data_IF_704141189618
#
_entry.id   IF_704141189618
#
_cell.length_a   1.000
_cell.length_b   1.000
_cell.length_c   1.000
_cell.angle_alpha   90.00
_cell.angle_beta   90.00
_cell.angle_gamma   90.00
#
_symmetry.space_group_name_H-M   'P 1'
#
loop_
_entity.id
_entity.type
_entity.pdbx_description
1 polymer ?
#
# COMPACT_ATOMS: atom_id res chain seq x y z
N UNK A 1 12.11 -8.39 -39.06
CA UNK A 1 10.99 -8.80 -38.49
C UNK A 1 10.74 -8.85 -36.74
N UNK A 2 10.81 -7.97 -35.82
CA UNK A 2 11.32 -8.01 -34.67
C UNK A 2 10.03 -8.31 -33.81
N UNK A 3 9.94 -9.46 -32.75
CA UNK A 3 9.47 -9.84 -32.09
C UNK A 3 9.92 -9.30 -30.69
N UNK A 4 9.35 -8.39 -30.00
CA UNK A 4 9.60 -8.10 -28.10
C UNK A 4 8.52 -8.24 -27.55
N UNK A 5 8.67 -9.29 -26.30
CA UNK A 5 7.56 -9.66 -25.96
C UNK A 5 7.37 -8.61 -25.28
N UNK A 6 6.45 -8.48 -24.11
CA UNK A 6 6.01 -7.13 -22.93
C UNK A 6 6.38 -7.41 -21.98
N UNK A 7 6.50 -6.37 -21.23
CA UNK A 7 6.78 -6.80 -19.93
C UNK A 7 5.75 -6.03 -18.92
N UNK A 8 4.55 -6.65 -18.49
CA UNK A 8 3.68 -6.23 -17.08
C UNK A 8 3.87 -5.76 -15.84
N UNK A 9 3.94 -5.11 -14.71
CA UNK A 9 2.51 -4.34 -14.74
C UNK A 9 2.04 -4.33 -13.64
N UNK A 10 1.82 -3.98 -12.40
CA UNK A 10 1.95 -4.44 -11.04
C UNK A 10 1.04 -2.99 -10.63
N UNK A 11 0.25 -3.62 -9.17
CA UNK A 11 -0.27 -2.32 -8.23
C UNK A 11 -0.53 -3.07 -6.65
N UNK A 12 -1.09 -2.16 -5.44
CA UNK A 12 -1.18 -0.98 -5.25
C UNK A 12 -1.03 0.42 -4.86
N UNK A 13 -0.94 1.74 -4.81
CA UNK A 13 -0.13 2.86 -4.16
C UNK A 13 0.10 2.21 -2.33
N UNK A 14 1.35 1.55 -2.82
CA UNK A 14 1.70 0.59 -2.13
C UNK A 14 1.35 -0.77 -2.31
N UNK A 15 2.38 -1.66 -2.73
CA UNK A 15 2.07 -2.54 -3.67
C UNK A 15 2.51 -3.96 -3.44
N UNK A 16 0.91 -4.12 -2.93
CA UNK A 16 1.16 -5.95 -2.27
C UNK A 16 1.38 -6.67 -3.52
N UNK A 17 2.66 -6.72 -4.32
CA UNK A 17 2.87 -7.99 -5.35
C UNK A 17 4.21 -8.92 -4.55
N UNK A 18 3.75 -9.91 -4.08
CA UNK A 18 4.41 -10.98 -3.38
C UNK A 18 5.93 -11.30 -3.77
N UNK A 19 6.76 -10.25 -3.10
CA UNK A 19 8.30 -10.50 -3.27
C UNK A 19 8.51 -11.79 -2.31
N UNK A 20 9.47 -12.52 -2.27
CA UNK A 20 9.50 -14.15 -1.86
C UNK A 20 10.91 -13.71 -0.80
N UNK A 21 10.30 -12.90 0.25
CA UNK A 21 10.72 -12.40 1.51
C UNK A 21 10.70 -14.04 1.99
N UNK A 22 12.33 -14.34 3.03
CA UNK A 22 12.00 -15.40 3.72
C UNK A 22 11.19 -15.45 4.70
N UNK A 23 10.47 -14.25 5.26
CA UNK A 23 8.88 -14.49 5.80
C UNK A 23 8.39 -14.77 4.57
N UNK A 24 8.29 -15.04 3.67
CA UNK A 24 7.31 -15.76 2.65
C UNK A 24 7.46 -16.75 2.44
N UNK A 25 8.65 -17.35 2.08
CA UNK A 25 9.22 -18.87 2.48
C UNK A 25 8.90 -19.14 3.48
N UNK A 26 8.40 -19.27 5.05
CA UNK A 26 8.05 -19.43 6.00
C UNK A 26 6.41 -19.74 5.88
N UNK A 27 5.70 -18.78 5.44
CA UNK A 27 4.47 -18.98 4.92
C UNK A 27 4.10 -20.03 4.17
N UNK A 28 4.90 -19.83 2.54
CA UNK A 28 4.85 -21.62 1.97
C UNK A 28 5.31 -22.74 2.67
N UNK A 29 6.08 -22.45 3.60
CA UNK A 29 5.78 -23.90 4.35
C UNK A 29 5.38 -24.07 5.18
N UNK A 30 4.58 -23.29 5.14
CA UNK A 30 2.60 -23.72 6.14
C UNK A 30 1.85 -23.80 5.15
N UNK A 31 1.83 -23.13 3.65
CA UNK A 31 1.30 -23.22 2.92
C UNK A 31 1.02 -24.54 2.12
N UNK A 32 2.69 -25.34 2.20
CA UNK A 32 3.05 -26.23 1.50
C UNK A 32 2.39 -27.63 1.89
N UNK A 33 1.60 -27.42 2.95
CA UNK A 33 0.78 -28.56 3.39
C UNK A 33 -0.43 -28.69 2.94
N UNK A 34 -0.85 -28.89 1.89
CA UNK A 34 -2.42 -29.34 1.10
C UNK A 34 -3.13 -28.05 0.41
N UNK A 35 -3.69 -28.45 -0.59
CA UNK A 35 -4.23 -27.45 -1.14
C UNK A 35 -5.25 -26.48 -0.51
N UNK A 36 -6.31 -25.62 -0.28
CA UNK A 36 -7.34 -25.55 0.34
C UNK A 36 -7.73 -25.53 1.80
N UNK A 37 -8.20 -24.27 2.00
CA UNK A 37 -8.90 -24.47 3.60
C UNK A 37 -10.14 -25.18 3.55
N UNK A 38 -9.88 -26.37 5.07
CA UNK A 38 -10.37 -27.61 5.10
C UNK A 38 -11.92 -26.79 5.80
N UNK A 39 -11.81 -25.24 6.44
CA UNK A 39 -13.17 -24.57 6.81
C UNK A 39 -14.10 -25.00 5.94
N UNK A 40 -15.11 -25.79 5.95
CA UNK A 40 -16.26 -25.75 5.32
C UNK A 40 -17.22 -24.78 5.73
N UNK A 41 -17.16 -24.11 6.26
CA UNK A 41 -18.05 -22.37 6.51
C UNK A 41 -17.38 -21.46 5.19
N UNK A 42 -16.62 -22.23 5.19
CA UNK A 42 -15.87 -21.11 3.25
C UNK A 42 -16.54 -21.39 2.07
N UNK A 43 -17.54 -22.55 2.02
CA UNK A 43 -18.42 -23.58 0.92
C UNK A 43 -19.51 -22.61 0.61
N UNK A 44 -20.24 -21.84 0.31
CA UNK A 44 -21.85 -21.34 0.04
C UNK A 44 -21.91 -21.78 -1.05
N UNK A 45 -23.41 -21.67 -1.61
CA UNK A 45 -23.96 -22.33 -2.92
C UNK A 45 -23.51 -21.46 -4.14
N UNK A 46 -23.03 -20.15 -4.26
CA UNK A 46 -22.33 -19.55 -5.41
C UNK A 46 -20.86 -19.74 -5.20
N UNK A 47 -20.25 -19.44 -4.14
CA UNK A 47 -18.92 -19.66 -4.36
C UNK A 47 -18.32 -20.30 -3.12
N UNK A 48 -16.97 -21.57 -3.53
CA UNK A 48 -16.40 -22.13 -2.63
C UNK A 48 -15.00 -21.16 -2.67
N UNK A 49 -14.79 -20.54 -1.22
CA UNK A 49 -13.78 -20.34 -1.51
C UNK A 49 -12.70 -20.87 -0.48
N UNK A 50 -12.62 -22.30 -0.63
CA UNK A 50 -11.65 -23.09 -0.70
C UNK A 50 -10.91 -23.90 -1.89
N UNK A 51 -11.10 -22.95 -3.22
CA UNK A 51 -10.88 -23.55 -4.79
C UNK A 51 -10.59 -22.29 -5.14
N UNK A 52 -8.82 -22.62 -5.71
CA UNK A 52 -8.48 -21.22 -6.37
C UNK A 52 -9.78 -20.13 -7.27
N UNK A 53 -10.32 -21.17 -7.99
CA UNK A 53 -11.83 -20.28 -8.50
C UNK A 53 -12.85 -19.30 -8.00
N UNK A 54 -13.04 -19.66 -6.88
CA UNK A 54 -13.73 -19.12 -6.02
C UNK A 54 -13.08 -17.98 -5.36
N UNK A 55 -12.03 -18.14 -5.17
CA UNK A 55 -10.96 -17.02 -4.87
C UNK A 55 -10.56 -15.74 -5.50
N UNK A 56 -10.59 -16.05 -6.91
CA UNK A 56 -10.57 -15.53 -8.18
C UNK A 56 -11.50 -14.73 -8.27
N UNK A 57 -12.93 -15.47 -7.96
CA UNK A 57 -14.20 -14.41 -8.36
C UNK A 57 -14.58 -13.54 -7.23
N UNK A 58 -14.15 -14.18 -5.75
CA UNK A 58 -14.49 -13.28 -4.49
C UNK A 58 -13.62 -12.10 -4.94
N UNK A 59 -12.35 -11.98 -4.76
CA UNK A 59 -11.31 -11.04 -4.96
C UNK A 59 -11.29 -10.04 -6.25
N UNK A 60 -11.79 -10.56 -7.39
CA UNK A 60 -12.37 -9.83 -8.48
C UNK A 60 -13.80 -9.01 -8.17
N UNK A 61 -14.76 -9.44 -7.40
CA UNK A 61 -16.10 -9.00 -6.94
C UNK A 61 -15.50 -7.41 -5.72
N UNK A 62 -14.41 -8.07 -4.79
CA UNK A 62 -14.03 -7.13 -4.13
C UNK A 62 -13.20 -5.64 -4.77
N UNK A 63 -12.31 -6.10 -5.45
CA UNK A 63 -11.70 -5.14 -6.15
C UNK A 63 -12.44 -4.35 -7.17
N UNK A 64 -13.10 -5.46 -7.78
CA UNK A 64 -13.69 -4.12 -9.03
C UNK A 64 -15.11 -4.66 -9.44
N UNK A 65 -15.92 -4.31 -10.58
CA UNK A 65 -17.26 -5.04 -10.61
C UNK A 65 -16.76 -5.86 -11.93
N UNK A 66 -17.67 -7.10 -11.96
CA UNK A 66 -17.64 -8.41 -12.88
C UNK A 66 -18.41 -8.10 -13.58
N UNK A 67 -19.25 -6.91 -14.14
CA UNK A 67 -19.90 -6.59 -15.35
C UNK A 67 -18.89 -6.27 -16.40
N UNK A 68 -18.01 -5.78 -16.20
CA UNK A 68 -16.91 -5.93 -17.03
C UNK A 68 -17.10 -3.97 -17.43
N UNK A 69 -18.17 -3.55 -17.11
CA UNK A 69 -18.63 -1.89 -17.21
C UNK A 69 -18.63 -0.88 -16.41
N UNK A 70 -18.74 -1.72 -15.14
CA UNK A 70 -19.19 0.01 -14.32
C UNK A 70 -17.94 -0.26 -13.21
N UNK A 71 -17.74 1.35 -12.73
CA UNK A 71 -16.24 1.79 -12.43
C UNK A 71 -16.65 1.37 -10.71
N UNK A 72 -16.02 0.46 -9.96
CA UNK A 72 -15.73 0.55 -8.07
C UNK A 72 -14.59 1.73 -7.96
N UNK A 73 -15.04 2.23 -7.05
CA UNK A 73 -14.44 2.95 -6.26
C UNK A 73 -13.97 2.56 -4.72
N UNK A 74 -12.41 2.72 -4.29
CA UNK A 74 -12.16 2.39 -3.07
C UNK A 74 -11.91 3.93 -2.62
N UNK A 75 -11.44 3.76 -0.91
CA UNK A 75 -11.31 4.59 -0.31
C UNK A 75 -9.91 4.54 0.90
N UNK A 76 -9.59 5.16 1.48
CA UNK A 76 -8.80 4.81 2.35
C UNK A 76 -8.43 6.35 3.24
N UNK A 77 -8.94 6.54 4.51
CA UNK A 77 -8.89 7.79 5.42
C UNK A 77 -8.12 7.68 6.52
N UNK A 78 -7.21 8.57 7.39
CA UNK A 78 -6.72 7.85 8.48
C UNK A 78 -5.41 9.11 8.83
N UNK A 79 -4.25 7.99 9.99
CA UNK A 79 -3.18 9.46 9.75
C UNK A 79 -1.73 8.48 9.30
N UNK A 80 -0.91 9.43 9.31
CA UNK A 80 0.41 8.97 9.10
C UNK A 80 1.50 9.63 10.21
N UNK A 81 2.03 8.74 10.93
CA UNK A 81 3.11 8.96 12.35
C UNK A 81 4.43 8.43 12.03
N UNK A 82 5.48 9.33 12.43
CA UNK A 82 6.47 9.01 12.57
C UNK A 82 7.03 8.41 13.53
N UNK A 83 7.53 7.04 13.20
CA UNK A 83 8.27 6.13 14.27
C UNK A 83 9.99 6.62 14.47
N UNK A 84 10.22 7.15 15.58
CA UNK A 84 11.81 7.58 15.83
C UNK A 84 12.42 6.95 17.20
N UNK A 85 13.66 6.60 17.74
CA UNK A 85 14.13 6.35 18.81
C UNK A 85 13.94 7.28 19.83
N UNK A 86 13.70 6.98 21.06
CA UNK A 86 13.51 7.73 22.47
C UNK A 86 12.44 8.71 22.25
N UNK A 87 11.71 8.68 21.39
CA UNK A 87 10.19 9.70 21.82
C UNK A 87 9.14 8.74 21.58
N UNK A 88 7.73 9.26 21.64
CA UNK A 88 6.83 8.79 21.08
C UNK A 88 6.70 8.89 19.73
N UNK A 89 5.77 7.90 19.03
CA UNK A 89 5.08 8.08 18.29
C UNK A 89 4.47 9.51 17.80
N UNK A 90 4.95 10.34 16.44
CA UNK A 90 4.53 11.77 16.66
C UNK A 90 3.55 11.93 15.08
N UNK A 91 2.04 12.33 15.54
CA UNK A 91 1.26 12.24 14.38
C UNK A 91 1.70 13.68 13.03
N UNK A 92 2.59 13.19 12.49
CA UNK A 92 2.51 14.36 11.01
C UNK A 92 1.95 14.74 10.71
N UNK A 93 0.84 14.43 9.59
CA UNK A 93 -0.17 14.44 8.54
C UNK A 93 -1.81 13.39 8.58
N UNK A 94 -2.64 14.15 8.25
CA UNK A 94 -4.02 13.14 7.71
C UNK A 94 -3.41 12.76 6.89
N UNK A 95 -4.51 11.57 6.35
CA UNK A 95 -4.43 10.75 5.06
C UNK A 95 -6.00 10.68 4.85
N UNK A 96 -6.20 10.84 3.09
CA UNK A 96 -7.06 10.40 2.44
C UNK A 96 -6.48 9.73 0.65
N UNK A 97 -7.24 8.93 0.13
CA UNK A 97 -7.48 8.62 -0.58
C UNK A 97 -8.68 8.55 -1.05
N UNK A 98 -8.70 7.93 -2.69
CA UNK A 98 -9.61 7.60 -3.50
C UNK A 98 -8.95 6.82 -5.09
N UNK A 99 -9.86 5.63 -4.99
CA UNK A 99 -9.32 5.06 -6.28
C UNK A 99 -10.43 4.46 -7.06
N UNK A 100 -10.40 4.60 -8.53
CA UNK A 100 -11.11 4.70 -9.50
C UNK A 100 -10.77 2.99 -10.43
N UNK A 101 -11.63 1.91 -10.17
CA UNK A 101 -11.33 0.61 -10.35
C UNK A 101 -12.24 0.36 -11.92
N UNK A 102 -11.50 -0.27 -12.85
CA UNK A 102 -12.51 -1.18 -14.11
C UNK A 102 -11.78 -2.79 -14.26
N UNK A 103 -13.03 -3.86 -14.41
CA UNK A 103 -11.90 -5.00 -14.52
C UNK A 103 -12.35 -5.35 -16.04
N UNK A 104 -11.46 -5.48 -16.65
CA UNK A 104 -11.62 -6.03 -18.02
C UNK A 104 -11.43 -7.62 -18.48
N UNK A 105 -12.31 -8.08 -19.65
CA UNK A 105 -11.98 -9.51 -19.43
C UNK A 105 -10.46 -10.02 -20.09
N UNK A 106 -10.30 -11.17 -19.16
CA UNK A 106 -8.79 -11.39 -19.06
C UNK A 106 -8.40 -11.83 -20.81
N UNK A 107 -7.27 -12.05 -21.83
CA UNK A 107 -7.20 -12.99 -23.30
C UNK A 107 -7.45 -14.56 -23.16
N UNK A 108 -6.76 -14.79 -22.54
CA UNK A 108 -7.21 -16.42 -21.43
C UNK A 108 -8.50 -16.99 -21.72
N UNK A 109 -9.64 -15.82 -21.80
CA UNK A 109 -10.86 -16.42 -21.41
C UNK A 109 -11.30 -16.79 -19.79
N UNK A 110 -10.19 -16.55 -18.91
CA UNK A 110 -10.27 -16.76 -17.61
C UNK A 110 -9.80 -15.90 -16.75
N UNK A 111 -10.70 -14.98 -15.64
CA UNK A 111 -10.12 -14.39 -14.99
C UNK A 111 -10.46 -12.70 -15.72
N UNK A 112 -9.60 -12.25 -15.06
CA UNK A 112 -9.61 -9.86 -15.20
C UNK A 112 -8.55 -9.63 -15.40
N UNK A 113 -8.60 -8.69 -15.98
CA UNK A 113 -7.54 -7.69 -16.04
C UNK A 113 -8.08 -6.42 -15.21
N UNK A 114 -7.69 -6.08 -14.17
CA UNK A 114 -7.67 -4.86 -12.97
C UNK A 114 -7.22 -3.31 -13.89
N UNK A 115 -7.49 -2.55 -14.34
CA UNK A 115 -7.00 -1.45 -14.48
C UNK A 115 -7.34 -0.55 -13.08
N UNK A 116 -6.59 0.73 -12.97
CA UNK A 116 -6.96 1.24 -12.14
C UNK A 116 -6.04 2.74 -12.02
N UNK A 117 -6.63 3.91 -11.24
CA UNK A 117 -6.06 4.73 -11.39
C UNK A 117 -6.44 5.40 -9.84
N UNK A 118 -5.38 5.51 -8.88
CA UNK A 118 -5.88 6.03 -7.57
C UNK A 118 -4.93 7.37 -7.17
N UNK A 119 -5.27 8.32 -6.26
CA UNK A 119 -4.90 9.56 -5.68
C UNK A 119 -5.05 9.29 -4.40
N UNK A 120 -3.77 9.54 -3.27
CA UNK A 120 -3.97 10.17 -2.38
C UNK A 120 -3.66 11.49 -1.77
N UNK A 121 -3.88 12.26 -0.46
CA UNK A 121 -3.27 12.93 -0.16
C UNK A 121 -3.36 13.37 1.05
N UNK A 122 -2.38 14.22 1.49
CA UNK A 122 -2.83 14.39 3.20
C UNK A 122 -2.46 15.45 3.72
N UNK A 123 -3.20 15.60 4.62
CA UNK A 123 -3.98 16.85 4.97
C UNK A 123 -3.54 17.19 6.57
N UNK A 124 -4.01 18.40 7.03
CA UNK A 124 -3.43 19.02 8.26
C UNK A 124 -4.58 18.44 9.52
N UNK A 125 -3.81 18.26 10.08
CA UNK A 125 -4.48 17.59 11.70
C UNK A 125 -5.56 18.01 12.11
N UNK A 126 -5.83 19.29 12.12
CA UNK A 126 -6.89 20.16 12.70
C UNK A 126 -7.88 21.03 11.75
N UNK A 127 -7.42 20.65 10.79
CA UNK A 127 -8.49 21.32 9.62
C UNK A 127 -8.79 20.42 8.93
N UNK A 128 -8.55 19.22 8.84
CA UNK A 128 -8.50 18.42 7.37
C UNK A 128 -8.54 18.85 6.65
N UNK A 129 -7.68 20.24 5.79
CA UNK A 129 -7.64 20.53 4.26
C UNK A 129 -6.22 19.77 3.56
N UNK A 130 -6.39 20.01 2.77
CA UNK A 130 -5.60 18.71 1.68
C UNK A 130 -4.13 19.89 1.73
N UNK A 131 -2.68 19.61 1.74
CA UNK A 131 -1.46 19.95 2.33
C UNK A 131 -0.77 20.08 0.75
N UNK A 132 -0.67 21.68 0.69
CA UNK A 132 0.84 21.61 -0.13
C UNK A 132 1.77 21.75 -0.35
N UNK A 133 2.01 22.28 1.07
CA UNK A 133 3.43 22.49 1.89
C UNK A 133 3.14 22.26 3.44
N UNK A 134 3.94 21.28 4.03
CA UNK A 134 4.08 20.87 5.14
C UNK A 134 5.31 21.38 6.16
N UNK A 135 5.07 21.70 7.31
CA UNK A 135 6.45 22.22 8.51
C UNK A 135 6.74 20.71 8.58
N UNK A 136 8.07 20.48 8.33
CA UNK A 136 8.48 19.31 8.87
C UNK A 136 9.24 19.30 10.44
N UNK A 137 8.47 18.64 11.39
CA UNK A 137 8.91 19.20 12.65
C UNK A 137 10.11 18.66 13.26
N UNK A 138 10.48 18.08 12.42
CA UNK A 138 11.75 17.57 12.74
C UNK A 138 13.07 18.34 12.43
N UNK A 139 13.67 18.81 11.11
CA UNK A 139 14.30 19.50 10.79
C UNK A 139 13.92 20.92 11.18
N UNK A 140 12.14 21.42 10.92
CA UNK A 140 12.10 23.01 10.90
C UNK A 140 12.56 23.73 9.57
N UNK A 141 12.24 22.67 8.32
CA UNK A 141 11.64 23.61 6.92
C UNK A 141 10.33 23.44 6.46
N UNK A 142 10.26 23.90 6.16
CA UNK A 142 8.58 24.15 4.88
C UNK A 142 9.42 23.42 3.71
N UNK A 143 8.32 22.30 3.45
CA UNK A 143 8.74 21.19 2.23
C UNK A 143 7.16 21.19 1.62
N UNK A 144 7.25 21.40 0.27
CA UNK A 144 6.41 21.46 -0.56
C UNK A 144 5.89 19.52 -0.68
N UNK A 145 4.54 19.47 -0.61
CA UNK A 145 4.30 18.08 -0.59
C UNK A 145 3.98 17.84 -1.90
N UNK A 146 3.95 16.47 -1.70
CA UNK A 146 3.39 15.55 -3.36
C UNK A 146 3.30 14.03 -2.72
N UNK A 147 2.05 14.30 -3.79
CA UNK A 147 0.81 13.50 -3.43
C UNK A 147 1.36 12.24 -3.83
N UNK A 148 0.64 10.95 -3.19
CA UNK A 148 0.10 9.58 -3.79
C UNK A 148 -0.64 9.99 -5.65
N UNK A 149 0.43 9.55 -6.71
CA UNK A 149 -0.75 10.23 -7.99
C UNK A 149 -0.26 8.12 -8.87
N UNK A 150 -1.01 7.60 -8.97
CA UNK A 150 -0.97 6.20 -9.71
C UNK A 150 -1.80 6.10 -11.04
N UNK A 151 -0.76 6.33 -12.15
CA UNK A 151 -1.71 6.24 -13.23
C UNK A 151 -0.77 5.83 -14.32
N UNK A 152 -1.07 5.13 -15.50
CA UNK A 152 -1.79 3.36 -15.19
C UNK A 152 -1.66 2.87 -14.37
N UNK A 153 -2.25 1.98 -13.49
CA UNK A 153 -2.26 1.20 -12.28
C UNK A 153 -2.67 -0.03 -12.41
N UNK A 154 -2.36 -1.06 -13.05
CA UNK A 154 -2.82 -2.66 -13.78
C UNK A 154 -2.48 -3.84 -12.95
N UNK A 155 -3.51 -4.55 -12.82
CA UNK A 155 -2.84 -6.11 -12.21
C UNK A 155 -3.94 -7.29 -12.94
N UNK A 156 -3.28 -8.45 -12.90
CA UNK A 156 -3.86 -9.60 -13.57
C UNK A 156 -4.87 -10.17 -12.27
N UNK A 157 -6.61 -10.86 -12.16
CA UNK A 157 -6.89 -11.44 -11.07
C UNK A 157 -7.28 -12.94 -11.84
N UNK A 158 -6.51 -14.39 -11.77
CA UNK A 158 -6.10 -15.05 -12.40
C UNK A 158 -6.58 -16.58 -11.43
N UNK A 159 -6.74 -17.42 -11.10
CA UNK A 159 -6.32 -18.84 -10.52
C UNK A 159 -5.25 -18.42 -9.69
N UNK A 160 -4.18 -17.99 -10.14
CA UNK A 160 -3.20 -17.92 -9.65
C UNK A 160 -2.74 -16.67 -8.66
N UNK A 161 -1.92 -16.73 -8.04
CA UNK A 161 -1.43 -15.25 -7.45
C UNK A 161 -0.43 -14.64 -8.74
N UNK A 162 -0.91 -13.53 -8.38
CA UNK A 162 0.04 -12.16 -9.92
C UNK A 162 1.68 -12.14 -9.06
N UNK A 163 2.48 -12.01 -10.48
CA UNK A 163 3.58 -12.27 -10.32
C UNK A 163 4.45 -11.25 -9.98
N UNK A 164 5.30 -10.92 -8.97
CA UNK A 164 5.90 -10.08 -8.16
C UNK A 164 6.30 -8.79 -9.07
N UNK A 165 6.15 -7.26 -8.56
CA UNK A 165 6.58 -6.25 -9.27
C UNK A 165 7.69 -6.20 -9.82
N UNK A 166 7.75 -6.20 -11.50
CA UNK A 166 9.09 -5.25 -12.10
C UNK A 166 10.00 -4.34 -11.58
N UNK A 167 9.36 -3.28 -11.03
CA UNK A 167 9.66 -1.92 -10.44
C UNK A 167 10.13 -1.05 -11.20
N UNK A 168 9.56 -1.42 -12.78
CA UNK A 168 10.40 -0.49 -13.75
C UNK A 168 11.08 -1.27 -14.64
N UNK A 169 11.51 -2.65 -14.18
CA UNK A 169 12.41 -3.54 -14.71
C UNK A 169 13.96 -3.90 -13.69
N UNK A 170 13.85 -3.07 -12.01
CA UNK A 170 14.45 -3.86 -11.35
C UNK A 170 14.78 -4.64 -11.16
N UNK A 171 13.31 -5.72 -10.53
CA UNK A 171 13.18 -7.01 -10.51
C UNK A 171 12.63 -8.09 -11.78
N UNK A 172 13.69 -9.06 -11.31
CA UNK A 172 13.65 -10.13 -12.71
C UNK A 172 13.52 -11.03 -12.08
N UNK A 173 13.09 -11.53 -11.13
CA UNK A 173 12.57 -12.72 -10.69
C UNK A 173 11.37 -13.50 -11.03
N UNK A 174 11.34 -14.54 -11.56
CA UNK A 174 10.13 -15.09 -11.63
C UNK A 174 9.84 -16.43 -11.29
N UNK A 175 9.48 -16.63 -9.61
CA UNK A 175 9.11 -17.73 -8.90
C UNK A 175 7.62 -18.42 -9.48
N UNK A 176 7.42 -19.67 -9.13
CA UNK A 176 6.73 -20.70 -9.90
C UNK A 176 5.32 -19.68 -9.39
N UNK A 177 4.07 -20.19 -10.46
CA UNK A 177 2.89 -20.03 -10.14
C UNK A 177 2.52 -20.72 -8.88
N UNK A 178 1.40 -19.51 -8.12
CA UNK A 178 0.99 -20.31 -6.63
C UNK A 178 -0.49 -20.30 -6.72
N UNK A 179 -1.56 -21.14 -7.04
CA UNK A 179 -2.80 -21.40 -6.51
C UNK A 179 -3.17 -19.97 -5.45
N UNK A 180 -4.12 -19.18 -6.29
CA UNK A 180 -4.70 -18.19 -5.68
C UNK A 180 -5.80 -18.53 -4.26
N UNK A 181 -4.79 -18.96 -3.55
CA UNK A 181 -5.85 -19.06 -1.83
C UNK A 181 -5.44 -18.13 -0.79
N UNK A 182 -6.58 -17.42 -0.72
CA UNK A 182 -6.41 -16.09 0.43
C UNK A 182 -6.95 -16.04 1.54
N UNK A 183 -6.56 -15.43 2.67
CA UNK A 183 -6.68 -15.75 4.13
C UNK A 183 -8.16 -15.74 4.43
N UNK A 184 -9.17 -16.07 4.06
CA UNK A 184 -10.29 -16.01 4.25
C UNK A 184 -10.92 -16.80 5.71
N UNK A 185 -11.78 -16.06 6.71
CA UNK A 185 -11.65 -16.51 8.02
C UNK A 185 -13.62 -15.99 8.14
N UNK A 186 -14.43 -17.01 8.28
CA UNK A 186 -15.64 -16.43 8.47
C UNK A 186 -16.29 -16.68 9.86
N UNK A 187 -16.87 -15.91 10.69
CA UNK A 187 -17.56 -15.62 11.55
C UNK A 187 -18.68 -15.47 11.50
N UNK A 188 -20.11 -16.14 11.32
CA UNK A 188 -21.57 -15.55 11.46
C UNK A 188 -21.98 -15.20 9.94
N UNK A 189 -22.04 -14.29 9.65
CA UNK A 189 -22.52 -13.41 8.45
C UNK A 189 -21.12 -12.42 8.33
N UNK A 190 -20.13 -12.45 9.14
CA UNK A 190 -18.95 -11.64 8.48
C UNK A 190 -18.06 -12.48 7.86
N UNK A 191 -18.01 -12.18 6.90
CA UNK A 191 -16.46 -12.68 6.26
C UNK A 191 -15.55 -12.20 6.40
N UNK A 192 -13.92 -12.19 6.87
CA UNK A 192 -12.82 -11.35 7.14
C UNK A 192 -11.98 -12.18 5.94
N UNK A 193 -11.15 -11.17 5.55
CA UNK A 193 -9.56 -11.84 4.46
C UNK A 193 -8.73 -10.70 5.10
N UNK A 194 -7.43 -11.29 5.95
CA UNK A 194 -6.20 -11.12 5.81
C UNK A 194 -5.52 -10.59 4.92
N UNK A 195 -4.96 -9.81 4.33
CA UNK A 195 -3.59 -10.18 3.05
C UNK A 195 -2.73 -8.78 3.47
N UNK A 196 -1.55 -9.58 3.43
CA UNK A 196 -0.62 -8.62 4.20
C UNK A 196 0.82 -8.82 2.98
N UNK A 197 1.61 -7.87 2.66
CA UNK A 197 2.54 -8.02 1.90
C UNK A 197 4.46 -7.27 2.89
N UNK A 198 5.31 -8.23 2.20
CA UNK A 198 6.90 -7.54 2.66
C UNK A 198 7.37 -7.57 1.54
N UNK A 199 8.00 -5.91 1.67
CA UNK A 199 8.88 -6.10 0.44
C UNK A 199 9.97 -5.57 0.66
N UNK A 200 11.14 -5.95 -0.44
CA UNK A 200 12.43 -5.34 -0.10
C UNK A 200 13.00 -5.28 -1.76
N UNK A 201 13.72 -3.97 -2.63
CA UNK A 201 13.77 -4.19 -3.55
C UNK A 201 14.48 -3.14 -3.86
N UNK A 202 15.42 -3.10 -5.01
CA UNK A 202 16.01 -1.41 -5.29
C UNK A 202 15.25 -0.06 -5.24
N UNK A 203 15.51 0.39 -4.59
CA UNK A 203 15.37 2.12 -4.40
C UNK A 203 15.48 3.00 -5.74
N UNK A 204 14.05 2.85 -6.30
CA UNK A 204 14.01 4.21 -7.51
C UNK A 204 14.95 6.05 -6.61
N UNK A 205 15.18 6.07 -5.74
CA UNK A 205 15.79 7.00 -5.23
C UNK A 205 17.44 7.06 -4.76
N UNK A 206 18.01 6.01 -5.37
CA UNK A 206 19.42 6.38 -4.92
C UNK A 206 20.45 7.05 -4.52
N UNK A 207 20.98 6.50 -3.37
CA UNK A 207 21.44 7.74 -2.13
C UNK A 207 22.32 8.82 -3.03
N UNK A 208 22.93 8.20 -3.67
CA UNK A 208 23.77 9.00 -4.71
C UNK A 208 23.25 10.40 -5.22
N UNK A 209 21.91 10.36 -5.96
CA UNK A 209 21.28 11.44 -6.61
C UNK A 209 20.57 12.07 -6.14
N UNK A 210 19.84 11.15 -5.10
CA UNK A 210 18.74 11.98 -3.67
C UNK A 210 19.45 11.60 -2.73
N UNK A 211 20.38 12.37 -2.33
CA UNK A 211 21.00 12.66 -0.67
C UNK A 211 19.79 12.88 0.31
N UNK A 212 18.94 13.45 0.34
CA UNK A 212 17.83 13.83 1.39
C UNK A 212 16.59 12.86 1.42
N UNK A 213 15.98 12.61 0.50
CA UNK A 213 14.59 11.43 0.00
C UNK A 213 15.29 10.52 0.36
N UNK A 214 16.39 9.56 -0.04
CA UNK A 214 16.78 8.41 -0.10
C UNK A 214 16.92 7.57 1.52
N UNK A 215 16.38 6.29 1.59
CA UNK A 215 15.95 5.97 2.51
C UNK A 215 17.56 4.84 2.42
N UNK A 216 18.03 4.53 1.74
CA UNK A 216 18.94 3.66 1.62
C UNK A 216 18.97 2.91 -0.26
N UNK A 217 19.74 1.97 -0.27
CA UNK A 217 19.99 1.75 -1.53
C UNK A 217 18.70 1.04 -2.01
N UNK A 218 17.84 0.42 -0.98
CA UNK A 218 16.83 -0.69 -0.96
C UNK A 218 15.78 -0.11 -0.33
N UNK A 219 14.36 -0.25 -1.01
CA UNK A 219 13.38 0.31 -0.12
C UNK A 219 12.79 -1.20 0.71
N UNK A 220 12.23 -0.80 1.24
CA UNK A 220 11.46 -2.35 2.49
C UNK A 220 10.27 -1.30 2.92
N UNK A 221 9.35 -2.14 2.67
CA UNK A 221 7.80 -1.42 2.91
C UNK A 221 7.18 -2.76 3.57
N UNK A 222 6.34 -2.69 4.41
CA UNK A 222 5.17 -3.82 4.27
C UNK A 222 3.79 -2.91 4.35
N UNK A 223 2.79 -3.68 4.03
CA UNK A 223 1.43 -3.39 4.13
C UNK A 223 0.59 -4.31 4.78
N UNK A 224 -0.63 -4.09 5.57
CA UNK A 224 -1.23 -4.96 6.09
C UNK A 224 -2.59 -4.56 5.39
N UNK A 225 -3.62 -5.44 4.93
CA UNK A 225 -5.26 -4.86 4.76
C UNK A 225 -5.79 -6.39 5.68
N UNK A 226 -7.09 -5.75 6.40
CA UNK A 226 -8.20 -6.24 7.00
C UNK A 226 -9.43 -5.80 6.61
N UNK A 227 -10.05 -7.06 5.44
CA UNK A 227 -11.55 -6.23 5.15
C UNK A 227 -12.55 -7.08 5.94
N UNK A 228 -13.30 -6.70 5.95
CA UNK A 228 -14.56 -7.00 6.92
C UNK A 228 -15.68 -7.04 5.69
N UNK A 229 -16.23 -8.15 5.55
CA UNK A 229 -17.31 -8.17 4.00
C UNK A 229 -18.33 -9.20 4.47
N UNK A 230 -19.71 -8.34 4.04
CA UNK A 230 -21.00 -9.23 4.24
C UNK A 230 -20.67 -10.82 3.58
N UNK A 231 -20.93 -11.91 4.43
CA UNK A 231 -21.18 -13.29 3.81
C UNK A 231 -22.09 -13.49 2.48
N UNK A 232 -23.62 -12.99 2.92
CA UNK A 232 -24.80 -13.25 2.35
C UNK A 232 -24.37 -12.36 0.61
N UNK A 233 -24.05 -11.23 0.78
CA UNK A 233 -23.81 -10.15 -0.37
C UNK A 233 -21.93 -11.15 -1.66
N UNK A 234 -21.44 -11.96 -0.77
CA UNK A 234 -20.05 -12.66 -0.92
C UNK A 234 -20.54 -13.78 -1.87
N UNK A 235 -21.87 -14.53 -1.27
CA UNK A 235 -22.44 -15.08 -1.91
C UNK A 235 -23.62 -15.44 -2.78
N UNK A 236 -24.23 -14.13 -3.05
CA UNK A 236 -25.04 -13.68 -4.38
C UNK A 236 -24.53 -13.36 -5.02
N UNK A 237 -25.35 -14.11 -6.30
CA UNK A 237 -24.53 -14.41 -7.73
C UNK A 237 -25.10 -13.03 -8.86
N UNK A 238 -26.20 -12.29 -7.90
CA UNK A 238 -26.91 -10.62 -8.56
C UNK A 238 -25.27 -9.87 -8.46
N UNK A 239 -25.10 -9.93 -7.18
CA UNK A 239 -23.44 -8.79 -6.92
C UNK A 239 -22.72 -8.86 -7.27
N UNK A 240 -22.63 -7.98 -8.83
CA UNK A 240 -21.76 -8.27 -9.41
C UNK A 240 -20.18 -7.23 -8.94
N UNK A 241 -20.21 -6.48 -7.52
CA UNK A 241 -19.41 -5.70 -7.01
C UNK A 241 -19.68 -5.53 -5.51
N UNK A 242 -18.49 -6.30 -4.76
CA UNK A 242 -19.17 -6.49 -3.23
C UNK A 242 -18.22 -5.52 -2.12
N UNK A 243 -19.23 -4.55 -2.11
CA UNK A 243 -18.80 -3.56 -0.91
C UNK A 243 -18.15 -4.48 0.52
N UNK A 244 -17.08 -3.25 1.28
CA UNK A 244 -16.71 -3.66 2.20
C UNK A 244 -16.16 -2.65 2.64
N UNK A 245 -15.76 -3.08 4.44
CA UNK A 245 -15.16 -1.97 5.34
C UNK A 245 -13.96 -2.97 5.81
N UNK A 246 -13.30 -1.85 5.77
CA UNK A 246 -11.39 -2.41 6.30
C UNK A 246 -10.69 -1.61 7.08
N UNK A 247 -9.68 -1.57 7.10
CA UNK A 247 -8.31 -1.39 7.65
C UNK A 247 -6.59 -1.30 6.79
N UNK A 248 -6.24 -0.45 6.44
CA UNK A 248 -4.98 -0.50 6.08
C UNK A 248 -3.84 0.07 6.51
N UNK A 249 -2.87 -0.52 6.84
CA UNK A 249 -1.78 -0.13 7.81
C UNK A 249 -0.32 -0.46 6.65
N UNK A 250 0.29 0.37 6.81
CA UNK A 250 1.66 0.61 6.10
C UNK A 250 2.52 0.63 7.48
N UNK A 251 3.84 -0.08 6.90
CA UNK A 251 5.46 0.66 7.28
C UNK A 251 6.57 0.72 6.09
N UNK A 252 6.34 2.14 6.42
CA UNK A 252 7.19 2.44 4.98
C UNK A 252 8.45 3.32 5.85
N UNK A 253 9.77 3.76 4.70
CA UNK A 253 10.36 4.95 5.05
C UNK A 253 10.19 6.39 5.32
N UNK A 254 10.62 7.30 5.34
CA UNK A 254 10.24 8.17 5.37
C UNK A 254 9.78 8.90 4.10
N UNK A 255 8.56 9.56 3.76
CA UNK A 255 8.03 9.98 1.90
C UNK A 255 8.71 10.81 1.54
N UNK A 256 8.95 10.79 0.77
CA UNK A 256 10.41 11.39 -0.03
C UNK A 256 10.30 12.85 0.13
N UNK A 257 9.21 13.04 0.10
CA UNK A 257 8.84 14.75 -0.15
C UNK A 257 9.21 15.07 1.23
N UNK A 258 9.04 14.65 2.55
CA UNK A 258 9.49 15.10 3.60
C UNK A 258 11.57 15.35 4.13
N UNK A 259 12.31 14.76 2.91
CA UNK A 259 13.52 15.20 3.02
C UNK A 259 14.07 14.68 4.24
N UNK A 260 13.48 13.43 4.83
CA UNK A 260 13.82 12.78 6.02
C UNK A 260 14.41 11.30 5.65
N UNK A 261 15.03 11.39 4.34
CA UNK A 261 15.82 9.81 3.98
C UNK A 261 16.59 9.30 5.20
N UNK A 262 17.87 9.98 5.54
CA UNK A 262 19.00 9.58 6.25
C UNK A 262 18.46 9.61 7.32
N UNK A 263 17.57 10.04 7.93
CA UNK A 263 17.23 10.36 9.29
C UNK A 263 16.84 8.98 10.20
N UNK A 264 17.51 8.73 11.23
CA UNK A 264 16.80 7.46 11.84
C UNK A 264 15.09 7.50 12.43
N UNK A 265 14.30 6.22 11.67
CA UNK A 265 12.79 6.51 11.71
C UNK A 265 12.27 5.88 10.51
N UNK A 266 10.87 5.64 10.88
CA UNK A 266 10.00 5.90 9.17
C UNK A 266 8.70 6.07 9.74
N UNK A 267 8.02 5.86 8.74
CA UNK A 267 6.48 6.73 8.64
C UNK A 267 6.15 5.05 8.78
N UNK A 268 5.17 5.32 9.54
CA UNK A 268 3.40 4.37 10.16
C UNK A 268 2.24 5.04 9.42
N UNK A 269 1.57 4.04 8.36
CA UNK A 269 0.16 4.66 8.19
C UNK A 269 -1.21 3.50 8.99
N UNK A 270 -1.71 4.66 9.36
CA UNK A 270 -2.75 3.76 10.24
C UNK A 270 -4.45 4.34 9.41
N UNK A 271 -5.43 3.66 8.98
CA UNK A 271 -6.48 3.96 7.79
C UNK A 271 -7.46 3.17 8.66
N UNK A 272 -8.67 3.78 8.24
CA UNK A 272 -9.79 2.63 7.52
C UNK A 272 -10.23 2.79 5.96
N UNK A 273 -10.56 1.91 5.70
CA UNK A 273 -10.66 1.67 4.12
C UNK A 273 -11.87 1.10 3.84
N UNK A 274 -12.51 1.02 2.64
CA UNK A 274 -13.56 0.69 1.73
C UNK A 274 -13.65 0.37 0.60
N UNK A 275 -14.68 -0.11 0.10
CA UNK A 275 -14.64 0.46 -1.64
C UNK A 275 -16.53 0.25 -1.73
N UNK A 276 -16.89 1.20 -2.52
CA UNK A 276 -18.17 1.70 -2.93
C UNK A 276 -19.03 1.60 -4.47
N UNK A 277 -19.79 1.13 -4.92
CA UNK A 277 -20.45 1.28 -6.41
C UNK A 277 -20.60 2.23 -6.57
N UNK A 278 -20.48 3.68 -6.05
CA UNK A 278 -21.08 4.90 -6.44
C UNK A 278 -19.89 6.18 -6.15
N UNK A 279 -19.65 6.94 -6.81
CA UNK A 279 -18.15 7.89 -6.24
C UNK A 279 -19.12 9.35 -4.96
N UNK A 280 -20.62 9.08 -5.42
CA UNK A 280 -21.52 9.75 -4.43
C UNK A 280 -21.57 8.98 -3.21
N UNK A 281 -21.47 8.02 -2.82
CA UNK A 281 -20.91 6.96 -1.99
C UNK A 281 -19.24 7.28 -0.95
N UNK A 282 -18.65 7.80 -1.83
CA UNK A 282 -17.31 7.72 -1.15
C UNK A 282 -17.75 9.03 0.23
N UNK A 283 -16.86 8.54 1.29
CA UNK A 283 -16.99 8.88 2.60
C UNK A 283 -16.75 11.07 3.10
N UNK A 284 -15.85 10.95 2.26
CA UNK A 284 -14.82 12.14 1.74
C UNK A 284 -15.33 13.51 1.24
N UNK A 285 -16.31 14.10 1.18
CA UNK A 285 -17.22 14.70 -0.08
C UNK A 285 -15.82 15.69 -0.48
N UNK A 286 -15.22 16.64 0.39
CA UNK A 286 -14.10 17.88 -0.10
C UNK A 286 -12.90 16.84 -0.61
N UNK A 287 -12.68 15.96 -0.33
CA UNK A 287 -11.47 15.24 -0.87
C UNK A 287 -12.46 14.87 -2.61
N UNK A 288 -12.93 14.21 -2.39
CA UNK A 288 -13.93 14.37 -4.01
C UNK A 288 -13.83 15.84 -5.26
N UNK A 289 -14.09 16.32 -4.22
CA UNK A 289 -14.40 18.10 -4.70
C UNK A 289 -12.91 18.69 -5.04
N UNK A 290 -12.28 18.48 -4.15
CA UNK A 290 -10.42 18.82 -4.95
C UNK A 290 -10.05 17.62 -5.88
N UNK A 291 -10.73 16.47 -6.51
CA UNK A 291 -10.12 15.66 -7.16
C UNK A 291 -10.84 16.60 -8.21
N UNK A 292 -12.04 16.59 -8.32
CA UNK A 292 -12.39 17.18 -9.39
C UNK A 292 -12.41 18.40 -10.09
N UNK A 293 -11.64 18.78 -8.93
CA UNK A 293 -11.03 20.49 -9.44
C UNK A 293 -9.66 20.33 -10.14
N UNK A 294 -8.96 19.72 -9.40
CA UNK A 294 -7.42 19.92 -9.50
C UNK A 294 -6.98 18.63 -10.26
N UNK A 295 -7.08 17.02 -10.51
CA UNK A 295 -6.74 15.69 -10.79
C UNK A 295 -7.92 15.15 -11.49
N UNK A 296 -9.11 15.51 -12.25
CA UNK A 296 -10.11 14.92 -12.34
C UNK A 296 -10.11 13.55 -13.25
N UNK A 297 -9.19 13.36 -13.75
CA UNK A 297 -8.90 12.17 -14.56
C UNK A 297 -8.81 10.95 -13.43
N UNK A 298 -8.64 10.86 -12.19
CA UNK A 298 -8.86 10.31 -10.79
C UNK A 298 -9.76 9.50 -10.77
N UNK A 299 -11.52 10.55 -11.14
CA UNK A 299 -12.66 9.88 -10.63
C UNK A 299 -12.71 9.12 -12.02
N UNK A 300 -12.33 8.62 -12.48
CA UNK A 300 -12.68 7.72 -14.00
C UNK A 300 -11.50 6.50 -14.05
N UNK A 301 -11.94 5.53 -14.06
CA UNK A 301 -11.13 4.23 -14.24
C UNK A 301 -10.78 4.20 -15.82
N UNK A 302 -9.44 3.69 -15.78
CA UNK A 302 -8.92 3.39 -17.37
C UNK A 302 -9.96 2.86 -17.89
N UNK A 303 -9.84 2.66 -19.23
CA UNK A 303 -10.89 2.19 -20.23
C UNK A 303 -9.88 0.44 -20.68
N UNK A 304 -8.88 1.13 -21.04
CA UNK A 304 -7.97 -0.52 -21.49
C UNK A 304 -7.07 0.16 -20.83
N UNK A 305 -5.66 -1.02 -20.70
CA UNK A 305 -4.64 -1.74 -20.12
C UNK A 305 -3.41 -1.28 -20.53
N UNK A 306 -3.05 -0.09 -19.90
CA UNK A 306 -1.59 0.46 -20.31
C UNK A 306 -0.36 0.43 -19.32
N UNK A 307 0.25 0.85 -19.88
CA UNK A 307 1.85 0.57 -19.52
C UNK A 307 3.04 1.55 -19.53
N UNK A 308 4.07 1.91 -18.97
CA UNK A 308 4.49 1.02 -17.25
C UNK A 308 3.63 1.47 -16.19
N UNK A 309 2.78 0.36 -15.29
CA UNK A 309 2.42 0.41 -14.43
C UNK A 309 3.18 0.28 -13.18
N UNK A 310 4.04 1.89 -12.59
CA UNK A 310 4.29 2.39 -11.86
C UNK A 310 4.24 2.47 -10.24
N UNK A 311 4.97 2.57 -9.09
CA UNK A 311 4.56 3.06 -7.97
C UNK A 311 4.47 4.42 -7.46
N UNK A 312 4.26 5.12 -6.84
CA UNK A 312 4.28 6.67 -6.18
C UNK A 312 5.82 6.84 -6.50
N UNK A 313 6.52 5.81 -5.83
CA UNK A 313 8.12 6.35 -5.60
C UNK A 313 8.77 6.53 -7.26
N UNK A 314 8.14 5.32 -8.15
CA UNK A 314 9.53 5.15 -9.70
C UNK A 314 8.69 7.24 -10.20
N UNK A 315 7.59 7.39 -10.06
CA UNK A 315 6.72 8.42 -10.30
C UNK A 315 7.21 9.45 -9.71
N UNK A 316 8.10 9.38 -8.64
CA UNK A 316 8.35 10.78 -7.71
C UNK A 316 9.83 11.05 -8.32
N UNK A 317 10.63 9.41 -8.67
CA UNK A 317 11.71 9.81 -9.25
C UNK A 317 12.18 9.98 -10.57
N UNK A 318 10.79 10.47 -11.95
CA UNK A 318 10.54 10.61 -12.95
C UNK A 318 10.11 12.39 -13.08
N UNK A 319 9.23 12.46 -12.11
CA UNK A 319 8.72 13.42 -11.85
C UNK A 319 8.82 14.94 -11.00
N UNK A 320 9.63 14.72 -10.04
CA UNK A 320 10.11 15.28 -8.57
C UNK A 320 11.74 15.68 -9.30
N UNK A 321 13.14 16.92 -8.81
CA UNK A 321 14.14 16.87 -8.82
C UNK A 321 14.36 16.72 -7.56
N UNK A 322 15.63 16.09 -7.31
CA UNK A 322 16.36 16.15 -5.49
C UNK A 322 16.48 17.40 -5.88
N UNK A 323 16.04 17.35 -4.08
CA UNK A 323 16.25 18.73 -2.86
C UNK A 323 17.59 19.31 -2.91
N UNK A 324 17.95 20.67 -3.10
CA UNK A 324 19.62 20.92 -2.83
C UNK A 324 20.18 20.73 -1.47
N UNK A 325 21.26 20.45 -0.98
CA UNK A 325 21.82 20.56 -0.04
C UNK A 325 21.83 21.82 0.21
N UNK A 326 21.56 22.07 1.88
CA UNK A 326 21.77 23.17 2.51
C UNK A 326 23.38 23.62 1.87
N UNK A 327 23.94 25.42 2.20
CA UNK A 327 25.23 25.58 2.04
C UNK A 327 26.26 25.22 2.43
N UNK A 328 26.49 24.30 3.46
CA UNK A 328 27.12 23.41 4.09
C UNK A 328 27.71 22.49 3.49
N UNK A 329 27.02 21.89 2.51
CA UNK A 329 26.99 20.74 1.70
C UNK A 329 26.78 19.43 2.74
N UNK A 330 26.69 19.42 3.75
CA UNK A 330 26.39 18.64 4.97
C UNK A 330 24.61 18.35 4.34
N UNK A 331 24.31 16.80 4.70
CA UNK A 331 23.38 16.42 4.32
C UNK A 331 21.85 16.21 5.63
N UNK A 332 21.03 17.17 5.83
CA UNK A 332 20.23 17.34 7.05
C UNK A 332 19.74 15.77 7.55
N UNK A 333 20.05 15.53 9.03
CA UNK A 333 19.20 14.67 9.40
C UNK A 333 18.86 14.96 10.80
N UNK A 334 17.49 14.49 11.51
CA UNK A 334 16.82 15.04 12.13
C UNK A 334 17.52 14.25 13.33
N UNK A 335 17.88 15.34 14.50
CA UNK A 335 18.80 14.92 15.81
C UNK A 335 17.84 13.82 16.44
N UNK A 336 18.59 12.73 16.98
CA UNK A 336 17.68 11.90 17.73
C UNK A 336 17.28 12.17 19.25
N UNK A 337 16.37 12.08 19.60
CA UNK A 337 15.81 12.50 20.77
C UNK A 337 16.75 11.68 22.11
N UNK A 338 16.83 12.33 22.90
CA UNK A 338 17.23 12.08 24.35
C UNK A 338 16.18 10.88 25.12
N UNK A 339 16.57 10.30 25.80
CA UNK A 339 15.75 9.30 26.91
C UNK A 339 15.27 10.18 27.86
N UNK A 340 14.14 10.21 28.34
CA UNK A 340 14.25 11.19 29.74
C UNK A 340 15.10 11.26 31.04
N UNK A 341 15.06 12.24 31.46
CA UNK A 341 15.91 12.52 32.34
C UNK A 341 16.02 11.35 33.63
N UNK A 342 14.53 11.12 34.21
CA UNK A 342 14.36 10.07 34.88
C UNK A 342 14.78 8.23 35.22
N UNK A 343 14.65 8.44 33.39
CA UNK A 343 14.91 7.13 33.13
C UNK A 343 16.60 7.09 32.73
N UNK A 344 17.43 8.15 32.45
CA UNK A 344 18.60 8.51 33.05
C UNK A 344 19.00 8.32 33.96
N UNK A 345 18.88 9.11 34.94
CA UNK A 345 19.34 8.69 36.19
C UNK A 345 18.66 7.17 37.07
N UNK A 346 17.82 6.60 36.32
CA UNK A 346 17.83 5.23 37.06
C UNK A 346 18.96 4.09 36.86
N UNK A 347 19.00 4.29 35.10
CA UNK A 347 20.23 3.38 34.43
C UNK A 347 21.74 4.20 35.39
N UNK A 348 21.68 5.17 35.15
CA UNK A 348 23.52 5.52 36.23
C UNK A 348 23.52 4.90 37.69
N UNK A 349 22.09 5.20 38.25
CA UNK A 349 22.27 4.32 39.78
C UNK A 349 22.03 2.66 39.84
N UNK A 350 21.42 2.29 38.99
CA UNK A 350 21.93 0.81 38.87
C UNK A 350 23.14 0.22 38.19
N UNK A 351 23.74 1.41 37.45
CA UNK A 351 25.32 1.21 37.26
C UNK A 351 26.21 1.14 38.40
N UNK A 352 26.53 2.36 38.98
CA UNK A 352 27.52 2.69 39.94
C UNK A 352 26.52 1.50 41.05
N UNK A 353 25.87 1.17 41.25
CA UNK A 353 25.56 -0.23 42.22
C UNK A 353 26.41 -1.37 42.33
N UNK A 354 26.38 -1.43 40.80
CA UNK A 354 27.34 -3.28 40.50
C UNK A 354 28.43 -2.90 40.63
N UNK A 355 29.79 -1.82 40.62
CA UNK A 355 31.07 -1.52 40.65
C UNK A 355 31.17 -1.55 42.59
N UNK A 356 30.27 -1.86 43.54
CA UNK A 356 30.28 -1.73 44.47
C UNK A 356 30.43 -2.71 45.69
N UNK A 357 30.78 -4.54 45.09
CA UNK A 357 30.52 -5.44 45.53
C UNK A 357 31.51 -6.58 45.38
N UNK A 358 32.79 -6.46 44.97
CA UNK A 358 33.82 -6.91 44.71
C UNK A 358 34.52 -7.29 45.74
#
# INVERSE_FOLDING_TARGET
>A
MHRRDFLAGSTVAAAAGLALTPGMAQAMERVGGEAGSTDRSLTGDFLDLTKPEGNREAWARLLGNTDTKSTKYGFAEGIIQGVRPNEALRDLVGFTMVSAARLLPHEDGVGYRKVLREIGFYTDLKTGEILTEWENPYLGETVKVVPIANDPFNHTITNFYPEPPNYGGLNREKPPQIPLMLDFRRRGGMLNLFSHINLFYPNALQPGEWPRESSGEFNRVTETFLYFIDWDAMQDPSITSVEYDGTWSRVTPWLPWMLMGPSEGHCVYQTFMGAVDSIDRLPNPDTVDYIRVNHPKYLDAPETWEEPSLSSLEWYAREQTPAPLPPSGEIPTAPRAELPQWWQRMKAARQGAGDGGG
#
